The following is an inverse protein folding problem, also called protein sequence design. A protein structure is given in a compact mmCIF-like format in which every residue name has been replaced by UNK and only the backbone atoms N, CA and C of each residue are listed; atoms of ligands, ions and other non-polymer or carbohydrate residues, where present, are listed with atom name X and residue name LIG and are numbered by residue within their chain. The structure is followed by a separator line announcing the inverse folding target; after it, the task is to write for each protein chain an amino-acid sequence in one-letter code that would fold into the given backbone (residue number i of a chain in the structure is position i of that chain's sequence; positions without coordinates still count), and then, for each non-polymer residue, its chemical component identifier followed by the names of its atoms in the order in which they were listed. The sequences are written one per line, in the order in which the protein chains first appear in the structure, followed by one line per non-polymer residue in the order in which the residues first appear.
data_IF_737814391734
#
_entry.id   IF_737814391734
#
_cell.length_a   1.000
_cell.length_b   1.000
_cell.length_c   1.000
_cell.angle_alpha   90.00
_cell.angle_beta   90.00
_cell.angle_gamma   90.00
#
_symmetry.space_group_name_H-M   'P 1'
#
loop_
_entity.id
_entity.type
_entity.pdbx_description
1 polymer ?
#
# COMPACT_ATOMS: atom_id res chain seq x y z
N UNK A 1 -2.00 -19.04 7.58
CA UNK A 1 -1.74 -17.91 7.47
C UNK A 1 -0.58 -18.12 6.04
N UNK A 2 -0.75 -17.58 5.00
CA UNK A 2 -0.37 -17.74 3.64
C UNK A 2 0.73 -16.43 4.44
N UNK A 3 2.32 -16.45 3.52
CA UNK A 3 3.35 -16.03 3.41
C UNK A 3 3.82 -15.51 2.04
N UNK A 4 3.89 -14.84 1.71
CA UNK A 4 3.51 -14.27 0.67
C UNK A 4 4.89 -13.26 0.57
N UNK A 5 5.52 -12.91 -1.11
CA UNK A 5 6.29 -11.38 -1.17
C UNK A 5 5.64 -10.92 -2.31
N UNK A 6 5.95 -9.48 -2.16
CA UNK A 6 5.19 -9.02 -3.41
C UNK A 6 6.10 -8.74 -4.59
N UNK A 7 5.47 -8.61 -6.01
CA UNK A 7 6.20 -8.53 -6.94
C UNK A 7 5.18 -8.03 -8.25
N UNK A 8 5.85 -7.23 -8.80
CA UNK A 8 5.68 -6.32 -10.35
C UNK A 8 5.40 -6.95 -11.45
N UNK A 9 4.40 -7.30 -11.80
CA UNK A 9 3.64 -7.95 -13.18
C UNK A 9 3.91 -6.65 -14.18
N UNK A 10 5.31 -6.59 -15.11
CA UNK A 10 5.51 -5.98 -15.95
C UNK A 10 6.58 -6.90 -16.65
N UNK A 11 7.20 -6.46 -17.86
CA UNK A 11 8.13 -7.10 -18.68
C UNK A 11 9.63 -6.90 -18.53
N UNK A 12 10.09 -5.52 -18.27
CA UNK A 12 10.94 -5.49 -17.92
C UNK A 12 11.60 -5.44 -16.49
N UNK A 13 10.41 -5.55 -15.80
CA UNK A 13 10.75 -6.45 -13.94
C UNK A 13 11.25 -8.02 -14.19
N UNK A 14 10.03 -8.50 -14.81
CA UNK A 14 9.69 -10.21 -15.45
C UNK A 14 11.23 -10.99 -15.92
N UNK A 15 11.80 -9.64 -16.46
CA UNK A 15 12.93 -10.02 -17.59
C UNK A 15 13.96 -10.82 -16.68
N UNK A 16 14.10 -11.04 -15.79
CA UNK A 16 15.12 -11.51 -14.70
C UNK A 16 14.62 -13.01 -14.63
N UNK A 17 13.36 -13.31 -14.88
CA UNK A 17 13.06 -14.82 -15.22
C UNK A 17 12.90 -15.40 -16.28
N UNK A 18 13.79 -16.46 -16.41
CA UNK A 18 13.47 -17.09 -18.24
C UNK A 18 12.10 -17.59 -18.32
N UNK A 19 11.38 -18.54 -17.25
CA UNK A 19 10.06 -19.09 -17.20
C UNK A 19 9.71 -18.81 -16.14
N UNK A 20 8.01 -19.31 -15.81
CA UNK A 20 7.21 -19.35 -14.87
C UNK A 20 7.75 -20.09 -13.36
N UNK A 21 8.55 -21.04 -13.90
CA UNK A 21 8.93 -21.85 -12.71
C UNK A 21 10.40 -20.94 -11.92
N UNK A 22 11.21 -20.46 -12.74
CA UNK A 22 12.31 -19.31 -11.90
C UNK A 22 11.68 -18.76 -10.88
N UNK A 23 10.33 -17.94 -10.80
CA UNK A 23 9.75 -17.26 -10.30
C UNK A 23 9.19 -17.96 -9.01
N UNK A 24 8.77 -19.33 -9.37
CA UNK A 24 8.26 -20.25 -8.60
C UNK A 24 8.86 -20.24 -7.65
N UNK A 25 10.27 -20.67 -7.99
CA UNK A 25 11.43 -21.30 -7.04
C UNK A 25 12.19 -19.69 -6.41
N UNK A 26 12.12 -18.73 -7.09
CA UNK A 26 12.48 -17.78 -6.39
C UNK A 26 11.54 -17.60 -4.81
N UNK A 27 10.25 -17.35 -4.85
CA UNK A 27 9.54 -17.02 -4.20
C UNK A 27 9.34 -18.40 -3.03
N UNK A 28 9.60 -19.14 -3.40
CA UNK A 28 9.12 -20.62 -2.42
C UNK A 28 11.07 -20.72 -1.68
N UNK A 29 12.38 -20.39 -2.66
CA UNK A 29 13.37 -19.98 -1.94
C UNK A 29 13.46 -19.13 -0.80
N UNK A 30 12.72 -18.08 -0.69
CA UNK A 30 12.10 -17.12 0.70
C UNK A 30 11.26 -17.44 1.41
N UNK A 31 10.76 -18.66 1.43
CA UNK A 31 10.46 -19.25 2.61
C UNK A 31 8.44 -18.78 2.61
N UNK A 32 8.25 -18.33 0.96
CA UNK A 32 7.02 -17.46 0.92
C UNK A 32 6.46 -18.72 -0.16
N UNK A 33 4.59 -18.79 -0.11
CA UNK A 33 3.91 -19.80 -0.49
C UNK A 33 3.03 -19.13 -1.61
N UNK A 34 3.07 -17.82 -2.30
CA UNK A 34 2.68 -17.14 -3.07
C UNK A 34 3.31 -15.80 -3.32
N UNK A 35 2.45 -15.37 -3.81
CA UNK A 35 2.90 -13.78 -4.49
C UNK A 35 1.58 -13.12 -4.18
N UNK A 36 1.79 -11.81 -3.77
CA UNK A 36 0.79 -10.68 -3.95
C UNK A 36 1.34 -9.54 -4.89
N UNK A 37 0.62 -9.25 -6.05
CA UNK A 37 0.86 -8.66 -7.31
C UNK A 37 0.72 -7.39 -7.76
N UNK A 38 1.04 -6.41 -8.17
CA UNK A 38 0.97 -4.97 -8.53
C UNK A 38 1.23 -5.21 -9.77
N UNK A 39 -0.25 -5.24 -10.98
CA UNK A 39 -0.06 -4.74 -12.24
C UNK A 39 0.53 -3.39 -12.58
N UNK A 40 1.54 -3.26 -13.02
CA UNK A 40 2.15 -2.06 -13.75
C UNK A 40 2.59 -1.93 -15.20
N UNK A 41 2.21 -3.16 -15.72
CA UNK A 41 2.45 -3.29 -17.50
C UNK A 41 1.93 -4.82 -17.97
N UNK A 42 2.50 -5.23 -18.97
CA UNK A 42 2.24 -5.92 -19.43
C UNK A 42 3.22 -7.29 -19.19
N UNK A 43 2.95 -8.22 -19.32
CA UNK A 43 3.51 -9.83 -18.94
C UNK A 43 3.18 -11.14 -20.43
N UNK A 44 3.87 -10.70 -21.38
CA UNK A 44 3.92 -10.99 -22.31
C UNK A 44 4.24 -12.72 -22.78
N UNK A 45 5.13 -12.89 -21.44
CA UNK A 45 5.78 -14.74 -21.29
C UNK A 45 5.06 -15.10 -20.33
N UNK A 46 4.20 -14.47 -19.75
CA UNK A 46 2.56 -15.24 -18.72
C UNK A 46 3.80 -15.68 -17.56
N UNK A 47 4.85 -14.70 -16.97
CA UNK A 47 5.75 -15.46 -16.10
C UNK A 47 4.83 -15.74 -14.50
N UNK A 48 4.06 -14.86 -14.65
CA UNK A 48 3.48 -14.67 -13.25
C UNK A 48 2.14 -15.46 -13.90
N UNK A 49 1.81 -16.75 -13.13
CA UNK A 49 0.71 -17.42 -13.75
C UNK A 49 -0.67 -17.78 -11.99
N UNK A 50 -1.14 -17.42 -12.42
CA UNK A 50 -2.50 -17.65 -11.51
C UNK A 50 -2.50 -18.29 -10.11
N UNK A 51 -1.69 -19.82 -10.72
CA UNK A 51 -1.32 -20.65 -9.52
C UNK A 51 -0.37 -20.10 -8.58
N UNK A 52 0.30 -18.95 -8.49
CA UNK A 52 0.95 -18.44 -7.70
C UNK A 52 0.43 -17.18 -7.02
N UNK A 53 -0.65 -16.41 -7.87
CA UNK A 53 -0.92 -15.02 -6.82
C UNK A 53 -2.06 -15.89 -6.16
N UNK A 54 -2.21 -14.88 -4.86
CA UNK A 54 -2.60 -15.24 -3.87
C UNK A 54 -3.61 -13.76 -3.73
N UNK A 55 -2.70 -12.58 -3.37
CA UNK A 55 -3.21 -11.37 -3.42
C UNK A 55 -3.01 -10.33 -4.86
N UNK A 56 -3.76 -9.14 -4.91
CA UNK A 56 -2.95 -8.37 -6.35
C UNK A 56 -3.06 -7.13 -4.92
N UNK A 57 -2.10 -6.23 -5.48
CA UNK A 57 -2.60 -5.05 -5.25
C UNK A 57 -2.69 -4.14 -6.31
N UNK A 58 -4.18 -3.04 -6.22
CA UNK A 58 -4.54 -2.69 -6.80
C UNK A 58 -4.01 -1.09 -7.32
N UNK A 59 -4.15 -0.64 -8.33
CA UNK A 59 -3.44 0.28 -9.05
C UNK A 59 -3.63 1.75 -8.04
N UNK A 60 -2.36 2.70 -7.57
CA UNK A 60 -3.03 3.45 -7.00
C UNK A 60 -2.37 5.09 -7.28
N UNK A 61 -3.08 5.58 -6.78
CA UNK A 61 -2.75 7.45 -7.51
C UNK A 61 -2.17 7.71 -5.67
N UNK A 62 -1.28 8.48 -5.39
CA UNK A 62 -0.89 9.48 -4.33
C UNK A 62 -1.70 10.58 -4.18
N UNK A 63 -1.94 11.54 -5.11
CA UNK A 63 -2.74 12.91 -5.11
C UNK A 63 -3.83 12.53 -6.26
N UNK A 64 -5.35 12.34 -5.79
CA UNK A 64 -5.70 12.06 -6.44
C UNK A 64 -7.32 12.81 -6.29
N UNK A 65 -7.73 12.71 -4.88
CA UNK A 65 -8.82 13.35 -4.55
C UNK A 65 -9.11 14.82 -5.27
N UNK A 66 -8.72 15.73 -5.52
CA UNK A 66 -8.95 17.35 -6.20
C UNK A 66 -9.40 16.66 -7.82
N UNK A 67 -8.69 15.63 -8.45
CA UNK A 67 -9.04 15.33 -9.79
C UNK A 67 -10.71 14.35 -9.88
N UNK A 68 -10.49 13.45 -8.42
CA UNK A 68 -11.98 12.55 -8.22
C UNK A 68 -13.13 13.73 -8.24
N UNK A 69 -12.64 14.99 -7.30
CA UNK A 69 -13.60 15.64 -7.06
C UNK A 69 -13.59 17.03 -8.61
N UNK A 70 -13.23 17.08 -9.05
CA UNK A 70 -13.17 17.84 -10.45
C UNK A 70 -12.58 19.11 -10.36
N UNK A 71 -11.99 19.48 -8.77
CA UNK A 71 -11.23 20.86 -8.52
C UNK A 71 -9.88 21.46 -9.73
N UNK A 72 -10.35 21.95 -10.31
CA UNK A 72 -9.92 22.41 -11.42
C UNK A 72 -8.70 23.35 -11.28
N UNK A 73 -9.55 24.15 -10.06
CA UNK A 73 -8.16 25.33 -9.67
C UNK A 73 -6.94 24.79 -8.46
N UNK A 74 -6.99 23.15 -8.30
CA UNK A 74 -6.71 22.49 -7.49
C UNK A 74 -5.78 21.78 -8.82
N UNK A 75 -6.00 21.09 -9.64
CA UNK A 75 -5.51 20.60 -10.44
C UNK A 75 -4.39 21.51 -10.93
N UNK A 76 -4.81 23.05 -11.25
CA UNK A 76 -4.17 23.74 -12.45
C UNK A 76 -2.87 23.80 -11.35
N UNK A 77 -2.90 24.09 -9.88
CA UNK A 77 -1.47 24.60 -9.28
C UNK A 77 -0.65 23.35 -8.87
N UNK A 78 -1.49 22.11 -9.00
CA UNK A 78 -0.56 20.27 -8.38
C UNK A 78 0.15 20.31 -9.31
N UNK A 79 -0.54 20.24 -11.10
CA UNK A 79 0.40 19.80 -12.13
C UNK A 79 0.57 20.57 -12.94
N UNK A 80 0.28 22.12 -12.82
CA UNK A 80 0.45 23.07 -14.01
C UNK A 80 -0.30 22.87 -15.41
N UNK A 81 -0.29 22.35 -15.86
CA UNK A 81 -1.86 22.06 -16.98
C UNK A 81 -2.04 20.67 -17.40
N UNK A 82 -3.46 20.83 -18.22
CA UNK A 82 -4.45 19.23 -18.12
C UNK A 82 -3.80 18.43 -18.51
N UNK A 83 -2.40 18.40 -19.46
CA UNK A 83 -1.50 17.91 -19.91
C UNK A 83 -1.12 16.77 -19.29
N UNK A 84 -0.31 17.95 -18.41
CA UNK A 84 0.52 17.20 -16.89
C UNK A 84 -0.35 15.93 -16.62
N UNK A 85 -1.98 16.44 -15.99
CA UNK A 85 -2.95 15.88 -15.64
C UNK A 85 -3.22 14.54 -16.09
N UNK A 86 -3.70 14.78 -17.45
CA UNK A 86 -3.74 13.09 -17.75
C UNK A 86 -2.59 12.31 -18.29
N UNK A 87 -1.54 13.06 -18.29
CA UNK A 87 0.01 12.01 -18.34
C UNK A 87 0.03 10.69 -17.09
N UNK A 88 -0.05 11.99 -15.61
CA UNK A 88 -0.42 11.43 -14.33
C UNK A 88 -0.81 10.34 -14.16
N UNK A 89 -2.33 10.91 -14.34
CA UNK A 89 -3.44 9.72 -14.37
C UNK A 89 -3.71 8.54 -15.37
N UNK A 90 -3.04 9.07 -16.76
CA UNK A 90 -3.47 7.99 -17.80
C UNK A 90 -4.85 7.91 -18.14
N UNK A 91 -5.71 9.06 -18.10
CA UNK A 91 -7.11 8.88 -18.25
C UNK A 91 -7.60 10.88 -18.53
N UNK A 92 -8.47 10.97 -19.08
CA UNK A 92 -9.02 12.13 -19.17
C UNK A 92 -10.07 12.34 -18.63
N UNK A 93 -10.94 11.72 -17.65
CA UNK A 93 -12.17 11.93 -17.10
C UNK A 93 -12.33 11.00 -15.60
N UNK A 94 -13.14 11.72 -14.74
CA UNK A 94 -13.71 10.39 -14.12
C UNK A 94 -14.08 8.72 -14.39
N UNK A 95 -14.51 8.62 -16.08
CA UNK A 95 -15.29 7.46 -16.17
C UNK A 95 -13.94 6.62 -16.32
N UNK A 96 -13.14 6.90 -16.91
CA UNK A 96 -11.81 6.08 -17.60
C UNK A 96 -11.26 5.92 -16.15
N UNK A 97 -10.87 6.93 -15.26
CA UNK A 97 -10.62 6.43 -13.50
C UNK A 97 -10.99 5.41 -13.27
N UNK A 98 -12.39 5.68 -13.41
CA UNK A 98 -13.22 3.91 -12.72
C UNK A 98 -12.70 2.87 -13.36
N UNK A 99 -12.72 3.10 -14.47
CA UNK A 99 -12.02 2.06 -15.82
C UNK A 99 -10.72 1.44 -15.38
N UNK A 100 -10.17 2.25 -14.82
CA UNK A 100 -8.84 1.19 -14.46
C UNK A 100 -8.53 0.92 -13.11
N UNK A 101 -9.39 0.77 -12.23
CA UNK A 101 -9.83 0.73 -11.02
C UNK A 101 -10.77 -0.83 -11.14
N UNK A 102 -11.26 -0.69 -12.46
CA UNK A 102 -12.51 -2.04 -12.53
C UNK A 102 -11.42 -3.16 -13.08
N UNK A 103 -10.28 -2.60 -13.94
CA UNK A 103 -9.57 -3.05 -14.67
C UNK A 103 -8.71 -4.06 -14.20
N UNK A 104 -8.28 -3.34 -13.29
CA UNK A 104 -7.43 -4.25 -11.75
C UNK A 104 -7.77 -5.12 -10.83
N UNK A 105 -9.23 -4.87 -10.88
CA UNK A 105 -10.34 -6.22 -9.99
C UNK A 105 -10.46 -7.13 -10.95
N UNK A 106 -10.79 -6.67 -12.37
CA UNK A 106 -10.89 -7.92 -13.39
C UNK A 106 -10.13 -8.66 -13.37
N UNK A 107 -8.39 -8.14 -13.56
CA UNK A 107 -7.38 -8.75 -13.30
C UNK A 107 -7.05 -9.79 -12.01
N UNK A 108 -7.11 -8.97 -10.89
CA UNK A 108 -7.61 -9.79 -9.54
C UNK A 108 -8.34 -10.89 -9.97
N UNK A 109 -9.76 -10.77 -10.38
CA UNK A 109 -10.58 -12.08 -10.39
C UNK A 109 -10.24 -13.19 -11.64
N UNK A 110 -9.20 -12.63 -12.52
CA UNK A 110 -8.88 -13.30 -13.04
C UNK A 110 -7.83 -14.25 -13.09
N UNK A 111 -7.21 -13.94 -12.40
CA UNK A 111 -5.61 -14.41 -11.42
C UNK A 111 -6.07 -15.47 -10.54
N UNK A 112 -7.28 -15.36 -9.98
CA UNK A 112 -8.06 -16.33 -8.97
C UNK A 112 -7.27 -16.08 -7.47
N UNK A 113 -7.04 -14.29 -7.65
CA UNK A 113 -6.37 -13.94 -6.15
C UNK A 113 -7.76 -13.99 -4.75
N UNK A 114 -7.19 -14.08 -3.73
CA UNK A 114 -7.81 -14.53 -2.44
C UNK A 114 -8.68 -12.94 -1.95
N UNK A 115 -7.42 -12.03 -2.53
CA UNK A 115 -7.65 -10.76 -1.96
C UNK A 115 -7.33 -9.64 -3.02
N UNK A 116 -7.98 -8.62 -2.75
CA UNK A 116 -7.37 -7.05 -3.36
C UNK A 116 -6.87 -5.81 -2.80
N UNK A 117 -5.77 -5.20 -2.32
CA UNK A 117 -5.56 -4.29 -1.83
C UNK A 117 -6.07 -2.86 -2.57
N UNK A 118 -6.27 -2.18 -1.60
CA UNK A 118 -6.86 -0.43 -2.11
C UNK A 118 -5.71 0.39 -0.71
N UNK A 119 -5.53 1.32 -1.43
CA UNK A 119 -4.87 2.39 -0.66
C UNK A 119 -5.69 3.19 -0.25
N UNK A 120 -6.36 3.59 1.16
CA UNK A 120 -7.24 4.82 1.08
C UNK A 120 -6.72 5.89 2.25
N UNK A 121 -5.95 6.70 1.09
CA UNK A 121 -5.09 7.60 1.10
C UNK A 121 -5.08 8.85 0.00
N UNK A 122 -4.72 10.11 0.28
CA UNK A 122 -4.03 11.24 -0.30
C UNK A 122 -3.68 12.23 -0.03
N UNK A 123 -2.23 11.90 -1.18
CA UNK A 123 -1.10 13.38 -0.62
C UNK A 123 -0.89 13.84 -2.16
N UNK A 124 -0.43 15.07 -1.96
CA UNK A 124 -0.08 15.52 -2.96
C UNK A 124 1.76 16.18 -2.28
N UNK A 125 2.44 16.00 -3.28
CA UNK A 125 3.99 16.64 -3.51
C UNK A 125 4.10 17.54 -2.61
N UNK A 126 3.67 18.89 -2.06
CA UNK A 126 3.68 19.91 -1.31
C UNK A 126 3.58 19.23 0.10
N UNK A 127 2.57 18.59 0.37
CA UNK A 127 1.85 17.34 1.69
C UNK A 127 3.00 16.21 2.54
N UNK A 128 3.45 16.24 1.18
CA UNK A 128 4.35 15.17 1.80
C UNK A 128 5.79 15.64 2.14
N UNK A 129 6.16 16.68 1.87
CA UNK A 129 7.30 17.51 2.22
C UNK A 129 6.78 17.96 3.66
N UNK A 130 5.19 18.80 3.79
CA UNK A 130 5.25 20.16 4.54
C UNK A 130 4.23 19.42 5.97
N UNK A 131 3.64 18.41 5.71
CA UNK A 131 2.57 17.56 6.92
C UNK A 131 1.52 18.55 7.25
N UNK A 132 1.20 19.42 6.15
CA UNK A 132 0.26 20.29 6.25
C UNK A 132 -0.50 20.05 5.30
N UNK A 133 -1.76 19.47 5.39
CA UNK A 133 -2.90 18.84 5.13
C UNK A 133 -3.84 19.19 4.36
N UNK A 134 -4.72 19.09 2.97
CA UNK A 134 -5.08 20.31 2.12
C UNK A 134 -6.90 19.10 2.57
N UNK A 135 -6.84 18.19 2.63
CA UNK A 135 -7.64 17.46 2.85
C UNK A 135 -7.72 16.55 4.37
N UNK A 136 -9.42 16.50 4.58
CA UNK A 136 -9.27 16.02 5.95
C UNK A 136 -9.40 14.26 5.85
N UNK A 137 -9.12 13.67 6.84
CA UNK A 137 -9.22 12.17 7.00
C UNK A 137 -10.50 11.76 6.11
N UNK A 138 -11.57 12.48 6.65
CA UNK A 138 -12.99 11.97 6.20
C UNK A 138 -13.16 11.97 4.73
N UNK A 139 -12.87 13.10 4.11
CA UNK A 139 -12.51 13.82 2.84
C UNK A 139 -12.42 12.59 1.59
N UNK A 140 -11.34 12.19 2.42
CA UNK A 140 -10.30 10.88 1.47
C UNK A 140 -10.97 9.89 1.59
N UNK A 141 -11.59 8.96 3.10
CA UNK A 141 -12.26 8.22 3.09
C UNK A 141 -13.57 8.09 2.13
N UNK A 142 -14.38 9.27 2.44
CA UNK A 142 -15.74 9.46 1.63
C UNK A 142 -15.27 9.29 -0.07
N UNK A 143 -14.36 9.84 -0.77
CA UNK A 143 -13.75 9.38 -1.74
C UNK A 143 -13.22 8.21 -2.70
N UNK A 144 -12.94 7.29 -1.27
CA UNK A 144 -12.39 6.00 -1.28
C UNK A 144 -13.83 5.21 -1.45
N UNK A 145 -14.73 5.62 -0.58
CA UNK A 145 -15.62 4.66 -0.66
C UNK A 145 -16.87 4.93 -1.62
N UNK A 146 -16.87 6.16 -2.33
CA UNK A 146 -17.46 6.20 -3.68
C UNK A 146 -17.01 5.58 -4.60
N UNK A 147 -15.73 5.63 -5.18
CA UNK A 147 -14.77 5.15 -5.87
C UNK A 147 -15.25 3.34 -5.81
N UNK A 148 -14.85 3.11 -4.72
CA UNK A 148 -15.40 1.59 -3.98
C UNK A 148 -16.22 1.37 -4.42
N UNK A 149 -17.86 1.81 -4.26
CA UNK A 149 -19.55 1.11 -4.32
C UNK A 149 -19.24 1.49 -5.74
N UNK A 150 -19.15 2.31 -6.55
CA UNK A 150 -19.14 2.32 -8.42
C UNK A 150 -18.23 1.44 -8.59
N UNK A 151 -17.21 1.05 -8.29
CA UNK A 151 -16.68 -0.45 -9.04
C UNK A 151 -17.46 -1.55 -8.43
N UNK A 152 -17.69 -2.61 -6.93
CA UNK A 152 -17.88 -3.05 -6.84
C UNK A 152 -19.51 -3.72 -6.93
N UNK A 153 -20.30 -2.15 -6.95
CA UNK A 153 -21.61 -2.34 -6.76
C UNK A 153 -22.14 -3.09 -8.22
N UNK A 154 -22.87 -4.01 -7.87
CA UNK A 154 -23.37 -5.18 -9.10
C UNK A 154 -21.80 -5.67 -9.89
N UNK A 155 -21.26 -5.97 -9.57
CA UNK A 155 -19.76 -7.11 -9.79
C UNK A 155 -20.06 -8.32 -9.30
N UNK A 156 -19.88 -9.35 -9.74
CA UNK A 156 -19.27 -10.71 -8.71
C UNK A 156 -17.98 -10.82 -8.89
N UNK A 157 -17.70 -10.32 -8.18
CA UNK A 157 -16.52 -10.57 -7.32
C UNK A 157 -16.08 -11.53 -6.72
N UNK A 158 -15.08 -12.37 -6.39
CA UNK A 158 -15.07 -13.16 -5.55
C UNK A 158 -14.09 -13.27 -3.99
N UNK A 159 -12.97 -12.17 -4.35
CA UNK A 159 -11.84 -11.86 -3.65
C UNK A 159 -12.69 -10.96 -2.47
N UNK A 160 -11.45 -11.28 -1.18
CA UNK A 160 -11.72 -9.71 0.09
C UNK A 160 -11.13 -8.62 -0.54
N UNK A 161 -11.70 -7.82 -0.50
CA UNK A 161 -11.28 -6.12 -0.64
C UNK A 161 -10.66 -5.70 0.48
N UNK A 162 -9.28 -5.96 0.87
CA UNK A 162 -8.46 -5.19 1.63
C UNK A 162 -8.43 -3.64 1.75
N UNK A 163 -8.79 -3.16 2.87
CA UNK A 163 -8.55 -1.46 2.54
C UNK A 163 -7.10 -0.89 3.47
N UNK A 164 -6.38 -0.70 2.54
CA UNK A 164 -4.82 -0.26 3.50
C UNK A 164 -4.67 0.88 3.86
N UNK A 165 -4.02 0.90 5.13
CA UNK A 165 -3.54 2.15 5.99
C UNK A 165 -2.58 2.50 5.85
N UNK A 166 -2.53 4.07 5.24
CA UNK A 166 -1.11 4.94 5.17
C UNK A 166 -0.86 6.04 6.00
N UNK A 167 0.41 6.97 6.14
CA UNK A 167 0.28 7.76 7.36
C UNK A 167 -0.39 9.73 6.91
N UNK A 168 -0.17 9.25 6.35
CA UNK A 168 -1.12 10.39 4.79
C UNK A 168 -2.99 10.51 5.47
N UNK A 169 -3.66 11.80 4.70
CA UNK A 169 -4.81 11.74 5.00
C UNK A 169 -5.55 10.66 4.10
N UNK A 170 -6.40 10.29 5.30
CA UNK A 170 -7.44 8.81 4.88
C UNK A 170 -7.41 8.02 6.28
N UNK A 171 -7.16 6.61 5.37
CA UNK A 171 -7.40 5.84 6.44
C UNK A 171 -5.79 5.36 7.40
N UNK A 172 -5.18 5.53 8.69
CA UNK A 172 -4.51 5.41 8.90
C UNK A 172 -4.55 5.12 10.21
N UNK A 173 -5.50 3.70 10.63
CA UNK A 173 -5.80 2.92 11.77
C UNK A 173 -4.90 3.51 12.93
N UNK A 174 -5.48 4.99 12.63
CA UNK A 174 -5.07 5.59 13.70
C UNK A 174 -6.72 6.21 15.03
N UNK A 175 -7.50 5.98 14.28
CA UNK A 175 -9.05 6.57 14.42
C UNK A 175 -10.00 5.51 14.32
N UNK A 176 -10.48 4.60 15.79
CA UNK A 176 -11.31 3.44 15.27
C UNK A 176 -13.02 4.24 15.10
N UNK A 177 -13.68 5.01 15.11
CA UNK A 177 -14.44 5.87 14.24
C UNK A 177 -14.60 6.07 12.80
N UNK A 178 -13.44 6.55 12.39
CA UNK A 178 -13.68 6.76 11.00
C UNK A 178 -13.50 5.13 10.57
N UNK A 179 -12.24 4.65 11.28
CA UNK A 179 -12.20 2.44 10.87
C UNK A 179 -13.79 2.37 10.79
N UNK A 180 -14.46 2.56 11.71
CA UNK A 180 -15.85 1.77 11.86
C UNK A 180 -16.72 2.73 10.64
N UNK A 181 -16.77 4.09 10.51
CA UNK A 181 -17.37 4.54 9.42
C UNK A 181 -16.95 3.91 7.89
N UNK A 182 -15.76 3.70 7.94
CA UNK A 182 -15.46 3.53 6.20
C UNK A 182 -15.87 2.01 5.94
N UNK A 183 -15.38 1.08 6.86
CA UNK A 183 -15.86 -0.55 7.17
C UNK A 183 -17.77 -0.45 6.71
N UNK A 184 -18.66 0.53 7.25
CA UNK A 184 -19.86 0.62 7.86
C UNK A 184 -20.25 1.37 6.13
N UNK A 185 -19.51 1.59 5.56
CA UNK A 185 -19.98 2.56 4.38
C UNK A 185 -19.62 1.93 2.83
N UNK A 186 -18.68 0.97 2.62
CA UNK A 186 -18.20 0.17 1.77
C UNK A 186 -18.99 -0.69 1.74
N UNK A 187 -19.79 -0.91 0.25
CA UNK A 187 -20.82 -1.48 0.30
C UNK A 187 -20.49 -3.20 0.10
N UNK A 188 -19.02 -3.08 -0.39
CA UNK A 188 -18.80 -4.64 -0.57
C UNK A 188 -18.42 -5.57 0.25
N UNK A 189 -19.63 -6.67 0.43
CA UNK A 189 -19.45 -7.59 1.90
C UNK A 189 -18.60 -8.22 2.57
N UNK A 190 -17.33 -8.63 1.56
CA UNK A 190 -16.39 -9.69 1.97
C UNK A 190 -15.41 -8.34 1.67
N UNK A 191 -14.89 -7.39 2.99
CA UNK A 191 -13.80 -6.74 3.10
C UNK A 191 -13.25 -7.09 3.90
N UNK A 192 -12.28 -6.46 4.23
CA UNK A 192 -11.64 -6.64 5.54
C UNK A 192 -10.40 -5.13 5.50
N UNK A 193 -9.25 -5.09 6.20
CA UNK A 193 -8.50 -4.23 6.69
C UNK A 193 -7.11 -5.42 5.74
N UNK A 194 -6.43 -4.68 5.32
CA UNK A 194 -4.92 -4.63 5.06
C UNK A 194 -3.92 -3.70 6.19
N UNK A 195 -3.77 -4.18 7.13
CA UNK A 195 -2.77 -3.69 8.19
C UNK A 195 -0.84 -3.41 7.30
N UNK A 196 -1.12 -2.67 7.13
CA UNK A 196 0.57 -1.98 6.85
C UNK A 196 1.33 -1.71 8.14
N UNK A 197 2.29 -2.20 8.68
CA UNK A 197 3.02 -1.88 9.80
C UNK A 197 4.20 -0.72 9.62
N UNK A 198 4.41 -0.78 8.45
CA UNK A 198 5.57 0.31 8.24
C UNK A 198 4.71 1.64 8.07
N UNK A 199 3.65 1.44 7.47
CA UNK A 199 2.73 2.85 7.29
C UNK A 199 2.43 3.35 8.89
N UNK A 200 1.82 2.49 9.34
CA UNK A 200 1.58 2.62 11.20
C UNK A 200 2.56 3.00 11.66
N UNK A 201 3.65 2.74 11.27
CA UNK A 201 4.59 3.48 12.08
C UNK A 201 5.32 4.75 12.01
N UNK A 202 4.93 5.06 10.96
CA UNK A 202 5.10 6.42 9.67
C UNK A 202 4.06 7.60 10.62
N UNK A 203 3.17 7.01 11.02
CA UNK A 203 1.70 7.72 11.26
C UNK A 203 2.41 8.36 12.43
N UNK A 204 3.23 7.92 13.11
CA UNK A 204 3.77 8.19 14.48
C UNK A 204 5.81 8.42 14.61
N UNK A 205 5.63 10.07 14.40
CA UNK A 205 7.21 10.65 14.01
C UNK A 205 7.86 10.34 15.12
N UNK A 206 6.98 9.70 16.49
CA UNK A 206 8.26 9.82 17.44
C UNK A 206 8.91 8.18 18.16
N UNK A 207 8.61 7.31 16.97
CA UNK A 207 8.89 6.10 17.02
C UNK A 207 10.61 6.79 16.46
N UNK A 208 11.55 5.80 17.72
CA UNK A 208 12.81 5.67 17.49
C UNK A 208 13.80 4.50 17.15
N UNK A 209 13.03 3.24 17.74
CA UNK A 209 13.10 1.88 17.45
C UNK A 209 11.94 1.09 17.05
N UNK A 210 12.27 -0.06 16.15
CA UNK A 210 11.27 -1.25 15.97
C UNK A 210 10.36 -1.73 17.25
N UNK A 211 11.23 -1.92 18.00
CA UNK A 211 10.54 -2.47 19.79
C UNK A 211 9.32 -1.08 19.84
N UNK A 212 9.56 0.09 19.70
CA UNK A 212 8.94 1.15 20.40
C UNK A 212 8.17 1.08 19.24
N UNK A 213 8.21 0.74 18.04
CA UNK A 213 6.90 0.24 16.70
C UNK A 213 6.25 -0.47 17.22
N UNK A 214 6.66 -1.72 17.41
CA UNK A 214 5.79 -2.53 17.62
C UNK A 214 4.77 -2.39 19.14
N UNK A 215 4.96 -1.82 20.09
CA UNK A 215 4.35 -1.46 21.17
C UNK A 215 2.94 -0.39 20.49
N UNK A 216 3.55 0.60 19.70
CA UNK A 216 2.62 1.93 19.18
C UNK A 216 1.78 1.00 18.39
N UNK A 217 1.73 -0.22 17.51
CA UNK A 217 0.85 -1.02 17.33
C UNK A 217 0.10 -1.65 17.86
N UNK A 218 0.28 -2.02 18.95
CA UNK A 218 -0.02 -2.59 19.84
C UNK A 218 -0.86 -1.97 20.75
N UNK A 219 -0.61 -0.70 20.90
CA UNK A 219 -1.76 0.85 21.51
C UNK A 219 -2.72 0.85 20.32
N UNK A 220 -2.58 0.90 19.44
CA UNK A 220 -3.78 1.14 17.84
C UNK A 220 -4.53 0.27 18.15
N UNK A 221 -3.95 -1.09 18.12
CA UNK A 221 -4.83 -2.72 18.56
C UNK A 221 -6.08 -2.47 19.35
N UNK A 222 -5.23 -1.90 20.53
CA UNK A 222 -5.92 -1.52 21.99
C UNK A 222 -7.47 -0.91 21.69
N UNK A 223 -7.29 0.60 21.06
CA UNK A 223 -7.98 1.69 20.83
C UNK A 223 -9.00 0.90 19.43
N UNK A 224 -8.76 0.27 19.12
CA UNK A 224 -9.28 -0.04 17.85
C UNK A 224 -10.80 -1.47 18.33
N UNK A 225 -9.69 -1.99 19.32
CA UNK A 225 -10.75 -3.38 19.81
C UNK A 225 -11.37 -4.50 19.23
N UNK A 226 -12.36 -4.69 18.82
CA UNK A 226 -13.18 -5.34 18.10
C UNK A 226 -12.85 -5.05 16.66
N UNK A 227 -12.78 -3.91 16.29
CA UNK A 227 -12.62 -3.64 14.72
C UNK A 227 -10.87 -4.28 14.22
N UNK A 228 -10.67 -5.00 15.29
CA UNK A 228 -9.42 -5.34 14.32
C UNK A 228 -9.42 -6.61 14.05
N UNK A 229 -10.47 -7.55 14.14
CA UNK A 229 -11.30 -8.46 13.65
C UNK A 229 -11.33 -8.22 12.37
N UNK A 230 -11.18 -6.92 11.87
CA UNK A 230 -11.08 -6.95 10.43
C UNK A 230 -9.90 -7.28 9.64
N UNK A 231 -8.53 -7.23 10.77
CA UNK A 231 -7.65 -6.85 9.83
C UNK A 231 -7.64 -8.47 9.14
N UNK A 232 -7.55 -8.55 7.88
CA UNK A 232 -7.07 -9.71 7.04
C UNK A 232 -5.72 -10.23 6.67
N UNK A 233 -5.39 -8.94 6.48
CA UNK A 233 -3.63 -9.10 5.76
C UNK A 233 -3.20 -8.02 6.55
N UNK A 234 -1.56 -8.38 6.39
CA UNK A 234 -0.67 -7.22 6.87
C UNK A 234 0.24 -7.51 5.90
N UNK A 235 1.17 -6.29 5.58
CA UNK A 235 2.23 -5.71 4.92
C UNK A 235 3.01 -5.70 6.18
N UNK A 236 3.96 -6.23 6.11
CA UNK A 236 4.97 -7.22 6.88
C UNK A 236 6.36 -6.15 6.76
N UNK A 237 6.71 -4.39 7.09
CA UNK A 237 8.19 -3.87 6.70
C UNK A 237 7.89 -3.49 7.95
N UNK A 238 9.15 -2.84 8.47
CA UNK A 238 9.26 -1.62 9.29
C UNK A 238 9.90 -0.31 8.92
N UNK A 239 9.51 0.90 9.15
CA UNK A 239 9.75 1.75 8.95
C UNK A 239 10.00 2.86 10.20
N UNK A 240 11.36 2.68 10.67
CA UNK A 240 12.05 3.95 11.80
C UNK A 240 12.53 5.07 11.20
N UNK A 241 11.77 6.00 10.65
CA UNK A 241 11.43 7.57 10.03
C UNK A 241 11.83 8.37 11.08
N UNK A 242 10.70 8.80 11.61
CA UNK A 242 10.24 9.47 12.48
C UNK A 242 11.61 11.08 13.11
N UNK A 243 12.92 10.80 13.07
CA UNK A 243 13.40 11.90 13.09
C UNK A 243 13.94 12.47 11.73
N UNK A 244 13.74 11.66 10.98
CA UNK A 244 14.01 12.04 9.18
C UNK A 244 12.89 13.18 9.18
N UNK A 245 11.67 12.93 9.03
CA UNK A 245 10.55 13.94 9.29
C UNK A 245 10.63 14.52 10.09
N UNK A 246 10.70 14.81 11.10
CA UNK A 246 10.78 15.93 12.21
C UNK A 246 11.70 16.88 11.55
N UNK A 247 13.32 16.50 10.73
CA UNK A 247 14.15 17.65 10.36
C UNK A 247 13.29 18.27 8.57
N UNK A 248 12.68 17.25 8.22
CA UNK A 248 12.42 17.34 7.12
C UNK A 248 11.22 18.54 6.60
N UNK A 249 10.36 18.49 7.19
CA UNK A 249 9.04 19.38 7.59
C UNK A 249 9.72 20.71 8.21
N UNK A 250 11.05 21.03 8.47
CA UNK A 250 11.86 22.45 9.23
C UNK A 250 11.71 23.19 8.12
N UNK A 251 12.41 22.56 7.09
CA UNK A 251 12.75 23.24 5.63
C UNK A 251 12.74 22.83 4.50
N UNK A 252 10.66 22.62 4.16
CA UNK A 252 10.47 21.57 3.09
C UNK A 252 11.00 22.62 1.55
N UNK A 253 11.03 21.88 0.25
CA UNK A 253 11.40 22.21 -0.96
C UNK A 253 10.71 23.37 -0.96
N UNK A 254 10.76 24.55 -2.09
CA UNK A 254 9.50 25.32 -2.47
C UNK A 254 9.04 24.84 -3.66
N UNK A 255 7.40 24.80 -3.84
CA UNK A 255 7.10 24.58 -4.46
C UNK A 255 7.88 24.68 -6.02
N UNK A 256 7.57 23.42 -6.71
CA UNK A 256 8.43 23.49 -8.51
C UNK A 256 7.06 23.16 -9.01
N UNK A 257 6.59 24.08 -10.15
CA UNK A 257 5.76 23.85 -11.55
C UNK A 257 6.22 22.71 -12.32
N UNK A 258 7.35 22.08 -12.21
CA UNK A 258 7.79 21.15 -13.37
C UNK A 258 7.56 19.70 -12.33
N UNK A 259 6.00 19.37 -12.11
CA UNK A 259 5.56 18.20 -11.82
C UNK A 259 6.59 16.90 -11.72
N UNK A 260 6.86 16.61 -13.06
CA UNK A 260 7.61 15.06 -12.87
C UNK A 260 8.84 15.31 -12.64
N UNK A 261 9.68 16.46 -12.17
CA UNK A 261 11.01 16.89 -11.58
C UNK A 261 10.41 16.58 -9.99
N UNK A 262 9.55 17.57 -9.30
CA UNK A 262 9.07 17.09 -8.57
C UNK A 262 8.62 16.34 -8.05
N UNK A 263 7.84 14.91 -8.42
CA UNK A 263 7.46 13.89 -7.97
C UNK A 263 8.49 12.95 -8.08
N UNK A 264 9.86 13.14 -9.03
CA UNK A 264 10.73 12.01 -8.89
C UNK A 264 11.69 12.58 -7.69
N UNK A 265 11.64 13.78 -7.32
CA UNK A 265 12.43 14.02 -5.91
C UNK A 265 11.65 13.40 -4.82
N UNK A 266 10.38 13.91 -5.47
CA UNK A 266 9.45 13.69 -3.82
C UNK A 266 9.52 11.88 -3.90
N UNK A 267 9.44 11.27 -4.55
CA UNK A 267 9.55 9.44 -4.64
C UNK A 267 10.82 9.15 -3.82
N UNK A 268 11.85 9.75 -3.98
CA UNK A 268 13.36 9.50 -3.23
C UNK A 268 13.04 10.12 -1.90
N UNK A 269 12.03 10.97 -1.31
CA UNK A 269 12.04 11.37 -0.24
C UNK A 269 10.71 10.66 1.00
N UNK A 270 9.94 10.39 0.09
CA UNK A 270 8.89 9.48 0.49
C UNK A 270 9.90 8.01 0.77
N UNK A 271 10.37 7.37 -0.06
CA UNK A 271 11.25 6.00 0.00
C UNK A 271 12.15 6.41 1.50
N UNK A 272 12.88 7.16 1.84
CA UNK A 272 13.27 7.88 3.36
C UNK A 272 12.51 7.75 4.27
N UNK A 273 10.96 7.86 3.84
CA UNK A 273 9.83 7.68 5.39
C UNK A 273 9.71 6.22 5.50
N UNK A 274 9.41 5.74 4.11
CA UNK A 274 8.99 4.64 4.11
C UNK A 274 9.62 3.42 3.83
N UNK A 275 10.64 3.20 4.60
CA UNK A 275 11.81 2.54 4.11
C UNK A 275 11.25 1.01 3.71
N UNK A 276 10.68 0.47 3.60
CA UNK A 276 9.94 -1.49 3.68
C UNK A 276 11.53 -1.84 3.94
N UNK A 277 12.09 -1.71 5.22
CA UNK A 277 12.83 -3.03 6.03
C UNK A 277 12.47 -3.80 6.25
N UNK A 278 12.97 -4.92 6.50
CA UNK A 278 12.98 -6.31 7.19
C UNK A 278 12.37 -5.90 8.67
N UNK A 279 11.75 -6.37 9.71
CA UNK A 279 12.08 -6.39 10.84
C UNK A 279 13.09 -7.17 10.98
N UNK A 280 13.70 -6.73 12.56
CA UNK A 280 15.06 -7.97 12.62
C UNK A 280 14.70 -8.14 14.45
N UNK A 281 13.42 -6.72 15.06
CA UNK A 281 13.48 -7.37 16.55
C UNK A 281 11.95 -8.35 17.07
N UNK A 282 12.74 -9.34 17.36
CA UNK A 282 11.69 -10.28 18.01
C UNK A 282 10.44 -9.59 18.74
N UNK A 283 10.46 -8.39 18.67
CA UNK A 283 9.28 -7.51 19.66
C UNK A 283 7.88 -7.98 18.23
N UNK A 284 8.19 -7.81 16.88
CA UNK A 284 7.13 -8.45 16.35
C UNK A 284 6.41 -9.49 15.77
N UNK A 285 6.67 -10.68 16.56
CA UNK A 285 6.14 -11.37 16.80
C UNK A 285 4.90 -11.41 17.60
N UNK A 286 4.90 -10.81 18.67
CA UNK A 286 3.76 -10.45 19.65
C UNK A 286 2.45 -9.90 18.39
N UNK A 287 3.47 -8.63 17.67
CA UNK A 287 2.04 -8.23 17.17
C UNK A 287 1.64 -9.35 15.87
N UNK A 288 1.97 -9.98 15.18
CA UNK A 288 1.90 -10.74 14.67
C UNK A 288 0.74 -12.10 15.06
N UNK A 289 1.35 -12.55 16.21
CA UNK A 289 0.35 -13.66 16.93
C UNK A 289 -0.97 -13.07 17.37
N UNK A 290 -0.95 -11.76 17.93
CA UNK A 290 -2.07 -11.19 18.16
C UNK A 290 -3.18 -10.84 17.25
N UNK A 291 -2.41 -10.22 16.00
CA UNK A 291 -3.44 -10.30 14.56
C UNK A 291 -3.78 -11.62 14.20
N UNK A 292 -2.82 -12.38 14.08
CA UNK A 292 -3.10 -13.71 13.51
C UNK A 292 -3.56 -13.49 12.05
N UNK A 293 -3.64 -12.86 11.18
CA UNK A 293 -3.39 -12.55 9.91
C UNK A 293 -3.50 -13.60 9.22
N UNK A 294 -4.46 -13.88 8.13
CA UNK A 294 -4.72 -15.19 7.06
C UNK A 294 -3.72 -14.79 5.98
N UNK A 295 -3.23 -13.55 5.52
CA UNK A 295 -2.43 -13.55 4.58
C UNK A 295 -1.49 -12.11 5.01
N UNK A 296 -0.06 -12.74 5.01
CA UNK A 296 1.24 -12.09 5.56
C UNK A 296 1.84 -11.80 4.46
N UNK A 297 1.86 -10.50 3.65
CA UNK A 297 2.99 -10.34 2.51
C UNK A 297 3.97 -9.23 3.15
N UNK A 298 5.58 -9.71 2.78
CA UNK A 298 6.72 -9.47 3.16
C UNK A 298 6.79 -8.23 1.79
N UNK A 299 6.26 -7.13 2.40
CA UNK A 299 6.51 -5.81 1.58
C UNK A 299 8.07 -5.30 1.76
N UNK A 300 8.76 -5.62 0.97
CA UNK A 300 10.04 -5.24 1.16
C UNK A 300 10.99 -4.65 0.16
N UNK A 301 11.91 -3.35 0.27
CA UNK A 301 12.71 -2.63 -0.30
C UNK A 301 13.81 -3.24 -0.44
N UNK A 302 14.60 -3.86 -1.84
CA UNK A 302 15.92 -4.12 -1.72
C UNK A 302 16.28 -3.46 -2.97
N UNK A 303 17.77 -3.72 -3.34
CA UNK A 303 18.52 -3.59 -4.64
C UNK A 303 18.40 -4.32 -5.87
N UNK A 304 17.93 -5.85 -4.73
CA UNK A 304 18.23 -6.53 -6.39
C UNK A 304 17.44 -8.37 -5.42
N UNK A 305 17.30 -8.91 -6.37
CA UNK A 305 16.11 -10.16 -5.98
C UNK A 305 17.12 -10.79 -5.01
N UNK A 306 18.51 -10.86 -5.17
CA UNK A 306 18.96 -11.32 -4.31
C UNK A 306 19.37 -11.16 -2.44
N UNK A 307 19.20 -9.82 -2.47
CA UNK A 307 18.87 -9.38 -1.21
C UNK A 307 17.31 -9.15 -0.53
N UNK A 308 16.48 -9.03 -2.01
CA UNK A 308 15.03 -9.26 -1.24
C UNK A 308 14.75 -10.66 -0.54
N UNK A 309 15.24 -11.61 -0.88
CA UNK A 309 15.43 -12.40 -0.73
C UNK A 309 16.01 -13.12 0.73
N UNK A 310 17.43 -12.24 0.93
CA UNK A 310 18.17 -12.40 2.46
C UNK A 310 16.93 -11.34 3.25
N UNK A 311 16.23 -10.75 3.20
CA UNK A 311 15.55 -10.07 3.76
C UNK A 311 14.06 -10.90 4.30
N UNK A 312 13.68 -11.12 3.31
CA UNK A 312 12.22 -12.20 3.42
C UNK A 312 12.93 -13.14 4.31
N UNK A 313 14.18 -14.02 4.28
CA UNK A 313 14.23 -14.88 5.19
C UNK A 313 14.86 -14.91 6.46
N UNK A 314 15.33 -13.42 6.66
CA UNK A 314 15.69 -12.74 7.78
C UNK A 314 14.38 -12.60 8.72
N UNK A 315 13.32 -12.16 7.89
CA UNK A 315 12.15 -11.69 8.65
C UNK A 315 11.37 -13.15 8.93
N UNK A 316 11.75 -13.69 8.10
CA UNK A 316 10.81 -14.92 8.40
C UNK A 316 11.14 -15.79 9.56
N UNK A 317 12.96 -15.65 9.81
CA UNK A 317 13.43 -16.23 10.64
C UNK A 317 13.28 -15.61 12.13
N UNK A 318 12.67 -14.36 11.94
CA UNK A 318 12.71 -13.44 13.67
C UNK A 318 11.12 -14.39 13.87
N UNK A 319 10.10 -14.33 12.79
CA UNK A 319 8.94 -14.80 13.17
C UNK A 319 8.66 -16.04 13.78
N UNK A 320 9.64 -16.71 13.47
CA UNK A 320 9.96 -18.53 13.44
C UNK A 320 10.76 -18.75 14.80
N UNK A 321 10.80 -17.60 15.44
CA UNK A 321 11.93 -17.30 17.24
C UNK A 321 13.14 -18.17 16.99
N UNK A 322 13.71 -18.16 15.63
CA UNK A 322 14.83 -18.61 15.78
C UNK A 322 16.51 -17.87 15.48
N UNK A 323 16.04 -16.47 15.70
CA UNK A 323 17.19 -15.43 15.97
C UNK A 323 16.12 -14.33 17.14
#
# INVERSE_FOLDING_TARGET
MYRLINAVSENSILSQYETSADLEAYFRSCGCDGLEVIRCGEDDRKIVTPEMVVGCHLVFYSDWVDFWLGRQDRLQYKFGSPEVVQQMYMCDNRDDFIAQFKADMDYAQRMGAKYAVFHVSDVSIDEGYTYQWEHTDKEVIDASIELLNICTDGADYSFELLLENLWWKGFSFTDPDLTKYMLDKVHYENKGIMLDTGHLMNANTAIRSQAEGCDYIHRCLDEHGELSKYIRGMHLHQSVSGAYVEEAIKNPPPHDYDYFRSFAEAYDHILTIDTHKPFTDPAVRGVVERIAPEYLCHELSAKDNAEKAEFTRLQNAVLDGKI
#
